data_IF_359939255253
#
_entry.id   IF_359939255253
#
_cell.length_a   1.000
_cell.length_b   1.000
_cell.length_c   1.000
_cell.angle_alpha   90.00
_cell.angle_beta   90.00
_cell.angle_gamma   90.00
#
_symmetry.space_group_name_H-M   'P 1'
#
loop_
_entity.id
_entity.type
_entity.pdbx_description
1 polymer ?
#
# COMPACT_ATOMS: atom_id res chain seq x y z
N UNK A 1 -0.03 -2.52 -11.09
CA UNK A 1 -0.61 -1.70 -9.56
C UNK A 1 0.93 -2.36 -8.88
N UNK A 2 1.43 -0.81 -8.43
CA UNK A 2 2.64 -0.97 -7.44
C UNK A 2 2.40 -0.35 -5.95
N UNK A 3 3.48 -1.34 -5.42
CA UNK A 3 3.21 -1.14 -4.02
C UNK A 3 4.35 -0.99 -3.65
N UNK A 4 4.39 0.07 -2.16
CA UNK A 4 5.68 0.08 -1.31
C UNK A 4 4.89 0.13 0.14
N UNK A 5 5.57 -1.24 0.58
CA UNK A 5 5.53 -1.88 2.18
C UNK A 5 6.33 -1.13 2.60
N UNK A 6 6.23 -0.42 4.10
CA UNK A 6 6.71 -0.46 5.04
C UNK A 6 6.24 -0.87 6.28
N UNK A 7 6.62 -1.80 7.46
CA UNK A 7 6.31 -2.59 8.35
C UNK A 7 7.09 -1.50 9.45
N UNK A 8 6.31 -0.77 9.84
CA UNK A 8 6.23 0.22 11.27
C UNK A 8 6.00 -0.69 12.45
N UNK A 9 5.79 0.38 13.15
CA UNK A 9 5.66 0.32 14.78
C UNK A 9 4.37 1.00 15.20
N UNK A 10 4.01 2.29 14.52
CA UNK A 10 2.93 3.42 14.27
C UNK A 10 2.98 4.04 12.86
N UNK A 11 1.81 4.66 12.53
CA UNK A 11 1.65 4.73 11.27
C UNK A 11 0.57 5.71 11.07
N UNK A 12 0.37 7.05 10.98
CA UNK A 12 -0.81 8.30 10.97
C UNK A 12 -1.19 8.94 9.45
N UNK A 13 -2.60 9.10 9.40
CA UNK A 13 -2.13 10.13 8.27
C UNK A 13 -3.00 11.44 9.07
N UNK A 14 -2.44 12.64 8.55
CA UNK A 14 -3.40 13.63 8.57
C UNK A 14 -3.25 14.78 8.00
N UNK A 15 -4.95 14.97 7.39
CA UNK A 15 -5.52 15.93 6.65
C UNK A 15 -5.47 17.63 7.47
N UNK A 16 -5.06 18.58 6.81
CA UNK A 16 -5.41 19.67 7.64
C UNK A 16 -5.30 19.79 9.27
N UNK A 17 -3.77 19.14 9.84
CA UNK A 17 -3.40 18.51 10.81
C UNK A 17 -4.41 17.52 11.81
N UNK A 18 -5.44 17.15 11.36
CA UNK A 18 -6.47 16.16 11.72
C UNK A 18 -6.13 14.82 10.90
N UNK A 19 -6.70 14.17 12.07
CA UNK A 19 -5.69 12.06 12.30
C UNK A 19 -6.98 12.05 11.50
N UNK A 20 -6.99 11.25 9.97
CA UNK A 20 -7.79 10.65 9.12
C UNK A 20 -7.93 8.88 9.08
N UNK A 21 -6.35 8.55 9.82
CA UNK A 21 -6.47 7.43 9.63
C UNK A 21 -4.93 6.57 10.76
N UNK A 22 -4.77 5.82 11.48
CA UNK A 22 -3.80 5.46 12.07
C UNK A 22 -3.89 4.04 12.75
N UNK A 23 -2.77 3.66 12.49
CA UNK A 23 -2.31 2.14 13.19
C UNK A 23 -1.14 2.57 14.07
N UNK A 24 -1.36 1.26 14.69
CA UNK A 24 -0.08 0.79 15.98
C UNK A 24 1.15 -0.26 15.10
N UNK A 25 1.13 -1.46 15.22
CA UNK A 25 2.39 -2.40 14.62
C UNK A 25 1.35 -2.61 13.35
N UNK A 26 2.31 -2.75 12.75
CA UNK A 26 1.39 -2.83 11.13
C UNK A 26 2.35 -2.99 9.88
N UNK A 27 1.70 -2.07 8.94
CA UNK A 27 1.96 -2.17 7.81
C UNK A 27 1.66 -0.61 7.08
N UNK A 28 2.29 -0.03 6.71
CA UNK A 28 1.76 1.08 5.99
C UNK A 28 2.13 1.25 4.21
N UNK A 29 1.20 1.09 3.45
CA UNK A 29 1.16 0.42 1.98
C UNK A 29 1.06 1.91 1.49
N UNK A 30 1.72 1.99 0.75
CA UNK A 30 1.54 3.21 -0.52
C UNK A 30 1.18 2.38 -1.64
N UNK A 31 -0.02 2.40 -1.93
CA UNK A 31 -0.98 2.25 -3.49
C UNK A 31 -0.30 2.65 -4.27
N UNK A 32 -0.09 2.68 -5.81
CA UNK A 32 -0.16 3.08 -7.12
C UNK A 32 -0.50 2.47 -7.86
N UNK A 33 -2.02 3.06 -8.59
CA UNK A 33 -2.66 2.01 -9.93
C UNK A 33 -2.31 2.33 -11.23
N UNK A 34 -2.07 1.74 -12.03
CA UNK A 34 -1.85 1.59 -13.37
C UNK A 34 -2.80 1.73 -14.54
N UNK A 35 -2.51 2.30 -15.30
CA UNK A 35 -3.54 2.55 -16.69
C UNK A 35 -3.95 0.85 -17.00
N UNK A 36 -3.56 -0.20 -16.71
CA UNK A 36 -4.08 -1.80 -17.11
C UNK A 36 -3.82 -2.24 -15.54
N UNK A 37 -3.91 -1.81 -14.75
CA UNK A 37 -4.74 -2.08 -13.31
C UNK A 37 -6.23 -3.43 -13.15
N UNK A 38 -6.34 -4.27 -12.80
CA UNK A 38 -8.03 -4.52 -12.57
C UNK A 38 -8.00 -5.16 -11.16
N UNK A 39 -8.93 -5.28 -10.90
CA UNK A 39 -9.66 -6.26 -9.45
C UNK A 39 -8.81 -7.38 -9.42
N UNK A 40 -9.02 -8.26 -10.44
CA UNK A 40 -7.94 -9.09 -9.71
C UNK A 40 -6.37 -9.29 -10.27
N UNK A 41 -5.93 -7.90 -10.26
CA UNK A 41 -4.69 -7.53 -10.65
C UNK A 41 -3.95 -7.45 -8.99
N UNK A 42 -5.40 -6.27 -7.90
CA UNK A 42 -5.64 -5.54 -6.29
C UNK A 42 -5.70 -7.69 -5.72
N UNK A 43 -6.49 -7.96 -6.03
CA UNK A 43 -6.58 -9.32 -5.21
C UNK A 43 -5.41 -10.49 -5.41
N UNK A 44 -4.32 -10.47 -6.03
CA UNK A 44 -3.12 -11.16 -6.18
C UNK A 44 -1.94 -10.23 -5.35
N UNK A 45 -2.40 -8.90 -5.27
CA UNK A 45 -1.23 -7.96 -4.40
C UNK A 45 -1.99 -8.17 -2.77
N UNK A 46 -2.99 -8.26 -2.76
CA UNK A 46 -3.80 -8.42 -1.43
C UNK A 46 -3.18 -9.62 -0.66
N UNK A 47 -3.58 -10.69 -1.30
CA UNK A 47 -3.43 -12.51 -0.98
C UNK A 47 -1.92 -12.04 -0.61
N UNK A 48 -1.08 -11.66 -1.37
CA UNK A 48 0.67 -11.49 -1.39
C UNK A 48 1.20 -10.65 -0.12
N UNK A 49 0.62 -9.90 0.01
CA UNK A 49 0.89 -8.16 1.40
C UNK A 49 0.37 -9.59 2.48
N UNK A 50 -0.83 -9.60 2.88
CA UNK A 50 -1.40 -10.52 3.57
C UNK A 50 -0.57 -11.50 4.26
N UNK A 51 -0.30 -12.53 3.39
CA UNK A 51 0.89 -13.52 3.58
C UNK A 51 2.17 -13.49 3.68
N UNK A 52 2.76 -12.22 3.46
CA UNK A 52 3.86 -11.90 3.62
C UNK A 52 4.56 -11.93 5.26
N UNK A 53 6.01 -13.04 5.18
CA UNK A 53 6.45 -13.07 6.51
C UNK A 53 7.58 -12.61 6.66
N UNK A 54 7.09 -11.09 6.84
CA UNK A 54 8.39 -9.98 7.00
C UNK A 54 8.56 -9.19 8.59
N UNK A 55 7.68 -10.14 9.56
CA UNK A 55 7.58 -9.66 11.10
C UNK A 55 8.48 -10.65 11.71
N UNK A 56 9.37 -9.78 12.61
CA UNK A 56 10.34 -11.23 13.25
C UNK A 56 9.56 -11.86 13.96
N UNK A 57 9.85 -13.07 14.33
CA UNK A 57 9.75 -14.04 15.14
C UNK A 57 10.19 -13.79 16.78
N UNK A 58 10.20 -14.50 18.01
CA UNK A 58 10.55 -14.65 18.63
C UNK A 58 11.95 -14.88 18.99
N UNK A 59 13.05 -14.88 18.45
CA UNK A 59 14.69 -15.38 17.87
C UNK A 59 14.78 -14.45 17.02
N UNK A 60 14.01 -13.04 16.20
CA UNK A 60 14.04 -12.09 15.40
C UNK A 60 14.36 -12.64 14.04
N UNK A 61 13.74 -13.65 14.03
CA UNK A 61 13.91 -13.58 12.23
C UNK A 61 12.60 -13.23 11.86
N UNK A 62 12.42 -12.96 10.52
CA UNK A 62 11.57 -12.09 9.59
C UNK A 62 10.41 -13.81 9.33
N UNK A 63 9.81 -14.30 10.58
CA UNK A 63 9.34 -15.46 9.62
C UNK A 63 7.55 -15.57 10.10
N UNK A 64 7.43 -14.24 10.56
CA UNK A 64 5.49 -13.96 10.92
C UNK A 64 5.06 -13.38 9.69
N UNK A 65 3.67 -13.40 9.30
CA UNK A 65 3.00 -12.29 8.51
C UNK A 65 2.18 -11.19 9.50
N UNK A 66 1.43 -10.50 8.94
CA UNK A 66 0.52 -9.81 9.54
C UNK A 66 -0.32 -10.55 10.18
N UNK A 67 -0.81 -11.24 9.95
CA UNK A 67 -1.83 -11.88 10.91
C UNK A 67 -1.53 -12.75 11.91
N UNK A 68 -0.18 -13.32 12.36
CA UNK A 68 0.71 -13.85 13.15
C UNK A 68 0.67 -13.13 14.23
N UNK A 69 1.13 -11.82 13.69
CA UNK A 69 1.95 -10.44 14.78
C UNK A 69 0.14 -9.48 15.08
N UNK A 70 -0.58 -9.97 14.38
CA UNK A 70 -2.09 -9.32 14.95
C UNK A 70 -2.05 -7.54 14.31
N UNK A 71 -1.26 -7.55 13.57
CA UNK A 71 -1.16 -6.44 12.83
C UNK A 71 -2.05 -5.28 11.87
N UNK A 72 -1.93 -4.12 12.25
CA UNK A 72 -2.92 -3.14 11.35
C UNK A 72 -2.27 -3.45 9.63
N UNK A 73 -3.02 -2.38 9.43
CA UNK A 73 -2.95 -2.11 7.75
C UNK A 73 -3.21 -0.25 7.63
N UNK A 74 -2.33 0.40 7.17
CA UNK A 74 -2.77 1.93 6.41
C UNK A 74 -2.79 2.47 5.38
N UNK A 75 -3.19 2.37 4.28
CA UNK A 75 -3.28 2.48 3.00
C UNK A 75 -3.36 3.87 2.41
N UNK A 76 -2.24 4.07 1.83
CA UNK A 76 -2.37 5.70 1.33
C UNK A 76 -2.33 5.45 -0.36
N UNK A 77 -3.38 6.34 -0.84
CA UNK A 77 -3.28 6.39 -2.29
C UNK A 77 -1.64 7.09 -2.78
N UNK A 78 -0.74 6.54 -3.64
CA UNK A 78 0.32 7.09 -4.17
C UNK A 78 0.74 7.05 -5.58
N UNK A 79 -0.12 8.49 -6.12
CA UNK A 79 0.30 8.06 -7.93
C UNK A 79 1.72 8.02 -8.20
N UNK A 80 2.45 8.82 -7.41
CA UNK A 80 3.79 9.06 -7.39
C UNK A 80 4.68 7.92 -7.90
N UNK A 81 3.70 6.82 -7.51
CA UNK A 81 4.76 5.59 -8.05
C UNK A 81 5.03 5.02 -8.96
N UNK A 82 4.28 5.51 -10.20
CA UNK A 82 4.11 5.48 -11.22
C UNK A 82 5.01 6.60 -12.07
N UNK A 83 5.89 7.36 -11.24
CA UNK A 83 7.48 8.49 -12.08
C UNK A 83 7.70 7.66 -13.05
N UNK A 84 8.03 7.97 -14.39
CA UNK A 84 8.97 8.32 -14.72
C UNK A 84 9.60 9.28 -14.53
N UNK A 85 11.00 9.05 -14.06
CA UNK A 85 12.48 10.09 -13.86
C UNK A 85 13.90 9.67 -14.64
N UNK A 86 13.71 9.41 -16.05
CA UNK A 86 14.93 8.60 -16.52
C UNK A 86 15.07 10.26 -17.57
N UNK A 87 14.08 11.02 -17.75
CA UNK A 87 14.15 12.31 -18.57
C UNK A 87 14.14 13.73 -18.07
N UNK A 88 15.59 14.36 -17.73
CA UNK A 88 15.16 16.03 -17.11
C UNK A 88 14.53 15.61 -15.34
N UNK A 89 14.30 16.43 -14.76
CA UNK A 89 13.78 17.00 -13.28
C UNK A 89 12.58 16.81 -12.90
N UNK A 90 11.66 16.88 -14.10
CA UNK A 90 10.11 16.57 -14.22
C UNK A 90 9.88 15.62 -14.29
N UNK A 91 9.02 14.56 -13.96
CA UNK A 91 8.65 13.20 -13.27
C UNK A 91 7.21 13.34 -14.55
N UNK A 92 7.49 11.90 -15.04
CA UNK A 92 6.00 11.98 -16.35
C UNK A 92 5.56 11.31 -15.35
N UNK A 93 3.95 11.25 -15.41
CA UNK A 93 2.94 9.74 -14.99
C UNK A 93 1.77 9.39 -16.01
N UNK A 94 2.77 9.25 -17.54
CA UNK A 94 1.54 8.68 -18.08
C UNK A 94 0.82 7.24 -18.22
N UNK A 95 1.98 6.44 -17.12
CA UNK A 95 1.55 5.25 -16.17
C UNK A 95 0.70 5.08 -15.56
N UNK A 96 0.73 5.99 -14.57
CA UNK A 96 -0.83 6.26 -13.85
C UNK A 96 -1.54 6.23 -14.37
N UNK A 97 -2.98 5.42 -13.68
CA UNK A 97 -4.11 5.30 -13.86
C UNK A 97 -4.89 6.91 -13.73
N UNK A 98 -6.11 6.77 -14.62
CA UNK A 98 -6.61 7.91 -13.91
C UNK A 98 -7.82 7.81 -12.95
N UNK A 99 -7.91 9.19 -12.43
CA UNK A 99 -8.54 9.11 -10.94
C UNK A 99 -9.63 8.87 -10.85
N UNK A 100 -10.59 8.33 -11.58
CA UNK A 100 -11.35 7.84 -11.33
C UNK A 100 -11.28 6.08 -11.13
N UNK A 101 -10.53 5.54 -12.02
CA UNK A 101 -9.76 4.18 -11.76
C UNK A 101 -8.75 4.07 -10.44
N UNK A 102 -8.13 4.75 -10.20
CA UNK A 102 -7.37 4.77 -9.45
C UNK A 102 -8.36 5.25 -8.01
N UNK A 103 -9.31 6.21 -8.07
CA UNK A 103 -10.33 5.61 -6.74
C UNK A 103 -11.11 4.63 -6.32
N UNK A 104 -11.53 3.83 -7.47
CA UNK A 104 -12.36 2.69 -7.65
C UNK A 104 -11.65 1.63 -6.80
N UNK A 105 -10.28 1.02 -7.84
CA UNK A 105 -9.20 0.06 -7.23
C UNK A 105 -8.93 0.50 -5.95
N UNK A 106 -8.49 1.80 -5.65
CA UNK A 106 -8.04 1.65 -4.13
C UNK A 106 -8.85 1.41 -3.13
N UNK A 107 -10.96 2.02 -3.55
CA UNK A 107 -11.77 1.19 -2.71
C UNK A 107 -11.71 0.02 -2.29
N UNK A 108 -11.70 -0.46 -3.68
CA UNK A 108 -12.07 -2.11 -3.60
C UNK A 108 -10.96 -2.73 -2.64
N UNK A 109 -9.62 -2.11 -2.75
CA UNK A 109 -8.52 -2.92 -1.80
C UNK A 109 -8.82 -2.45 -0.78
N UNK A 110 -9.02 -1.41 -0.37
CA UNK A 110 -9.46 -1.02 1.23
C UNK A 110 -10.76 -1.87 1.50
N UNK A 111 -11.97 -2.83 0.58
CA UNK A 111 -12.67 -3.62 1.22
C UNK A 111 -12.35 -5.06 1.17
N UNK A 112 -11.62 -5.35 -0.07
CA UNK A 112 -11.15 -6.62 0.41
C UNK A 112 -9.64 -6.98 1.44
N UNK A 113 -9.55 -6.25 1.84
CA UNK A 113 -8.29 -5.73 2.74
C UNK A 113 -8.95 -6.22 4.42
N UNK A 114 -10.08 -5.73 4.82
CA UNK A 114 -10.90 -6.06 5.82
C UNK A 114 -11.19 -7.12 5.86
#
# INVERSE_FOLDING_TARGET
MRVVIQRVLKAEVKVDSKIVGSIGKGLLIFLGVGKEDTKEIADRYIDKILKMRIFADENGKTNLSLQDVQGEVLVVSQFTLYADVRRGNRPDFIQAGGADKARELYEYTLESIR
#
